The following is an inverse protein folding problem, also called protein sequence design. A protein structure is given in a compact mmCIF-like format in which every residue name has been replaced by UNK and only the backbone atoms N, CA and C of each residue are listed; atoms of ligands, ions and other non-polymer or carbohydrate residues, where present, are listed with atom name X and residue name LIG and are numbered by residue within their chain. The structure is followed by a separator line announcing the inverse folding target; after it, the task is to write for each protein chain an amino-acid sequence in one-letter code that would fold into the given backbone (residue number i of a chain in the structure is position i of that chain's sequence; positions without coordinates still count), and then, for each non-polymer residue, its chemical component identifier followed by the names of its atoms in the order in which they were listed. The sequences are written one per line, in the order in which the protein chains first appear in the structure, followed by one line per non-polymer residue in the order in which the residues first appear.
data_IF_398681661746
#
_entry.id   IF_398681661746
#
_cell.length_a   1.000
_cell.length_b   1.000
_cell.length_c   1.000
_cell.angle_alpha   90.00
_cell.angle_beta   90.00
_cell.angle_gamma   90.00
#
_symmetry.space_group_name_H-M   'P 1'
#
loop_
_entity.id
_entity.type
_entity.pdbx_description
1 polymer ?
#
# COMPACT_ATOMS: atom_id res chain seq x y z
N UNK A 1 7.63 -11.47 -14.54
CA UNK A 1 7.25 -9.88 -13.84
C UNK A 1 6.16 -9.94 -13.13
N UNK A 2 6.13 -10.19 -12.03
CA UNK A 2 4.49 -10.16 -10.91
C UNK A 2 4.32 -9.02 -11.12
N UNK A 3 2.97 -8.94 -10.72
CA UNK A 3 2.46 -7.37 -11.13
C UNK A 3 2.90 -6.52 -9.79
N UNK A 4 3.51 -7.11 -9.00
CA UNK A 4 3.90 -6.23 -7.72
C UNK A 4 5.55 -5.81 -7.95
N UNK A 5 5.68 -6.58 -8.84
CA UNK A 5 7.45 -6.08 -9.32
C UNK A 5 7.25 -5.35 -10.59
N UNK A 6 6.59 -5.08 -11.32
CA UNK A 6 6.10 -3.84 -12.48
C UNK A 6 5.69 -2.97 -11.73
N UNK A 7 4.24 -2.95 -11.25
CA UNK A 7 4.18 -1.47 -10.08
C UNK A 7 5.38 -1.30 -9.31
N UNK A 8 6.18 -1.75 -8.52
CA UNK A 8 7.35 -1.16 -7.68
C UNK A 8 8.34 -0.37 -9.12
N UNK A 9 8.55 -1.30 -10.14
CA UNK A 9 9.19 -0.18 -10.92
C UNK A 9 8.58 0.90 -12.04
N UNK A 10 7.29 0.83 -12.02
CA UNK A 10 6.47 1.86 -12.55
C UNK A 10 6.24 3.15 -11.47
N UNK A 11 6.22 2.32 -9.59
CA UNK A 11 6.29 3.64 -9.03
C UNK A 11 7.72 4.49 -9.28
N UNK A 12 8.69 3.73 -9.30
CA UNK A 12 10.12 4.59 -9.47
C UNK A 12 10.08 5.84 -10.69
N UNK A 13 9.36 5.45 -11.90
CA UNK A 13 9.26 5.97 -12.90
C UNK A 13 8.25 7.40 -12.84
N UNK A 14 6.98 6.83 -12.10
CA UNK A 14 6.24 7.84 -12.11
C UNK A 14 6.51 9.11 -10.83
N UNK A 15 6.94 8.87 -9.81
CA UNK A 15 7.00 9.44 -8.50
C UNK A 15 8.23 9.99 -8.31
N UNK A 16 8.69 10.87 -7.82
CA UNK A 16 10.03 11.86 -7.57
C UNK A 16 10.31 11.27 -6.61
N UNK A 17 10.61 9.86 -6.04
CA UNK A 17 11.29 9.55 -5.23
C UNK A 17 12.41 9.51 -4.29
N UNK A 18 12.45 10.69 -3.31
CA UNK A 18 13.92 10.68 -2.77
C UNK A 18 15.17 9.87 -2.64
N UNK A 19 16.69 10.34 -3.05
CA UNK A 19 17.54 9.26 -3.39
C UNK A 19 17.71 8.52 -2.17
N UNK A 20 17.72 8.71 -1.12
CA UNK A 20 17.81 7.95 0.14
C UNK A 20 16.49 6.41 0.00
N UNK A 21 15.52 7.02 0.10
CA UNK A 21 14.04 6.51 0.02
C UNK A 21 14.14 5.33 -1.25
N UNK A 22 14.71 5.54 -2.45
CA UNK A 22 15.08 5.15 -3.94
C UNK A 22 15.86 3.76 -3.82
N UNK A 23 16.79 4.10 -3.08
CA UNK A 23 17.80 3.34 -2.81
C UNK A 23 17.30 2.02 -1.68
N UNK A 24 16.27 2.83 -0.35
CA UNK A 24 16.09 1.56 0.34
C UNK A 24 15.16 0.85 -0.27
N UNK A 25 14.22 1.11 -0.88
CA UNK A 25 12.68 0.51 -2.29
C UNK A 25 13.86 -0.41 -3.23
N UNK A 26 14.73 -0.05 -3.81
CA UNK A 26 15.60 -0.88 -4.19
C UNK A 26 16.36 -2.31 -3.64
N UNK A 27 16.61 -1.63 -2.36
CA UNK A 27 17.46 -3.20 -1.85
C UNK A 27 16.28 -3.92 -1.17
N UNK A 28 15.27 -3.49 -1.09
CA UNK A 28 13.83 -4.73 -0.81
C UNK A 28 13.18 -4.82 -1.24
N UNK A 29 13.39 -4.73 -2.64
CA UNK A 29 12.18 -4.57 -3.83
C UNK A 29 11.79 -5.86 -3.98
N UNK A 30 12.57 -6.76 -3.89
CA UNK A 30 12.39 -8.53 -4.69
C UNK A 30 11.50 -8.62 -3.16
N UNK A 31 11.84 -9.01 -2.09
CA UNK A 31 11.09 -9.17 -0.36
C UNK A 31 9.22 -8.01 -0.85
N UNK A 32 9.33 -7.40 -0.94
CA UNK A 32 8.22 -6.53 -0.93
C UNK A 32 7.19 -6.72 -2.05
N UNK A 33 8.04 -7.00 -3.29
CA UNK A 33 7.18 -7.90 -4.06
C UNK A 33 6.25 -8.94 -4.34
N UNK A 34 7.16 -9.90 -3.67
CA UNK A 34 6.82 -11.50 -3.35
C UNK A 34 5.88 -11.35 -2.03
N UNK A 35 6.20 -10.25 -1.27
CA UNK A 35 4.89 -9.92 -0.31
C UNK A 35 3.66 -9.68 -0.49
N UNK A 36 3.92 -8.72 -1.25
CA UNK A 36 2.61 -7.99 -1.56
C UNK A 36 1.54 -8.51 -2.76
N UNK A 37 2.03 -9.49 -3.63
CA UNK A 37 1.65 -10.64 -4.55
C UNK A 37 1.24 -11.80 -3.57
N UNK A 38 1.81 -12.03 -2.49
CA UNK A 38 1.29 -13.36 -2.06
C UNK A 38 -0.21 -12.86 -0.65
N UNK A 39 -0.41 -11.98 -0.08
CA UNK A 39 -1.03 -11.18 0.50
C UNK A 39 -1.93 -11.04 -0.33
N UNK A 40 -1.93 -10.31 -1.13
CA UNK A 40 -3.04 -9.82 -2.00
C UNK A 40 -3.80 -10.87 -2.61
N UNK A 41 -3.03 -12.30 -3.29
CA UNK A 41 -4.11 -12.86 -3.79
C UNK A 41 -4.43 -13.72 -2.65
N UNK A 42 -4.24 -13.72 -0.99
CA UNK A 42 -4.42 -14.56 -0.41
C UNK A 42 -5.75 -14.09 0.38
N UNK A 43 -5.91 -12.78 0.17
CA UNK A 43 -6.92 -12.03 0.76
C UNK A 43 -7.82 -11.40 -0.32
N UNK A 44 -7.97 -11.48 -1.50
CA UNK A 44 -8.89 -11.12 -3.02
C UNK A 44 -8.94 -9.41 -3.46
N UNK A 45 -7.58 -8.94 -2.68
CA UNK A 45 -7.27 -7.63 -2.51
C UNK A 45 -6.62 -7.25 -3.91
N UNK A 46 -6.83 -5.69 -5.06
CA UNK A 46 -5.98 -5.55 -5.67
C UNK A 46 -4.44 -5.72 -5.55
N UNK A 47 -3.08 -5.60 -6.09
CA UNK A 47 -2.22 -5.46 -5.19
C UNK A 47 -1.62 -3.91 -5.85
N UNK A 48 -1.99 -3.37 -6.60
CA UNK A 48 -1.80 -1.77 -6.77
C UNK A 48 -2.48 -1.22 -5.40
N UNK A 49 -3.52 -1.40 -5.18
CA UNK A 49 -4.37 -0.49 -4.02
C UNK A 49 -3.61 -0.99 -2.43
N UNK A 50 -3.19 -2.32 -2.20
CA UNK A 50 -2.08 -2.83 -1.51
C UNK A 50 -0.70 -1.75 -1.33
N UNK A 51 -0.31 -1.92 -2.24
CA UNK A 51 1.38 -0.83 -2.88
C UNK A 51 1.15 0.63 -2.39
N UNK A 52 -0.06 1.27 -2.95
CA UNK A 52 -0.52 2.88 -2.85
C UNK A 52 -0.88 2.83 -1.53
N UNK A 53 -1.41 1.98 -0.54
CA UNK A 53 -1.34 2.69 0.95
C UNK A 53 -0.15 2.20 1.43
N UNK A 54 0.45 1.21 1.09
CA UNK A 54 1.92 0.92 1.88
C UNK A 54 3.12 1.80 1.49
N UNK A 55 2.51 3.16 0.33
CA UNK A 55 3.63 4.06 -0.31
C UNK A 55 3.49 5.06 0.30
N UNK A 56 1.92 5.25 0.70
CA UNK A 56 1.23 6.75 1.32
C UNK A 56 1.25 7.03 2.66
N UNK A 57 1.70 5.43 3.07
CA UNK A 57 1.74 5.12 4.92
C UNK A 57 2.67 5.47 5.38
N UNK A 58 3.61 4.93 4.39
CA UNK A 58 5.47 4.69 5.30
C UNK A 58 6.97 4.65 4.48
N UNK A 59 5.94 4.99 2.72
CA UNK A 59 7.33 5.09 1.67
C UNK A 59 7.35 3.70 1.90
N UNK A 60 6.71 2.72 2.01
CA UNK A 60 7.00 1.10 1.71
C UNK A 60 8.07 0.85 3.24
N UNK A 61 8.08 1.68 4.16
CA UNK A 61 8.96 1.46 5.41
C UNK A 61 10.21 2.01 5.05
N UNK A 62 10.07 2.99 4.05
CA UNK A 62 11.43 3.17 3.83
C UNK A 62 12.15 5.34 3.75
N UNK A 63 10.13 5.38 4.71
CA UNK A 63 10.90 7.04 5.37
C UNK A 63 10.96 7.09 6.34
N UNK A 64 12.06 8.17 6.86
CA UNK A 64 13.16 8.42 8.50
C UNK A 64 11.94 8.66 9.56
N UNK A 65 10.29 8.42 9.05
CA UNK A 65 9.81 8.46 10.29
C UNK A 65 8.86 6.80 10.46
N UNK A 66 8.83 5.72 9.18
CA UNK A 66 8.01 4.85 9.11
C UNK A 66 8.44 3.54 10.21
N UNK A 67 7.70 2.99 11.13
CA UNK A 67 7.49 2.36 11.93
C UNK A 67 6.88 0.77 11.62
N UNK A 68 6.85 0.79 9.95
CA UNK A 68 6.91 0.14 9.07
C UNK A 68 6.19 -0.23 7.74
N UNK A 69 6.73 -1.25 7.01
CA UNK A 69 6.37 -1.22 5.60
C UNK A 69 4.85 -1.16 5.46
N UNK A 70 3.91 -1.39 6.33
CA UNK A 70 2.59 -1.28 5.88
C UNK A 70 2.00 -0.84 6.30
N UNK A 71 2.27 0.06 7.49
CA UNK A 71 1.47 1.30 8.11
C UNK A 71 1.11 0.89 9.68
N UNK A 72 -0.02 1.72 9.99
CA UNK A 72 -0.04 1.75 11.53
C UNK A 72 -0.10 0.31 12.46
N UNK A 73 -0.95 -0.10 12.51
CA UNK A 73 -0.82 -1.66 13.77
C UNK A 73 0.80 -2.48 12.85
N UNK A 74 0.88 -2.69 12.24
CA UNK A 74 2.04 -3.57 11.40
C UNK A 74 3.42 -3.25 11.99
N UNK A 75 3.79 -1.94 12.56
CA UNK A 75 4.65 -1.74 13.11
C UNK A 75 5.24 -2.17 14.29
N UNK A 76 4.26 -3.12 14.92
CA UNK A 76 4.20 -3.46 16.55
C UNK A 76 4.65 -4.68 16.19
N UNK A 77 4.41 -5.80 15.08
CA UNK A 77 4.63 -6.81 14.89
C UNK A 77 6.13 -7.51 14.41
N UNK A 78 6.31 -8.53 15.31
CA UNK A 78 8.22 -9.44 14.53
C UNK A 78 7.90 -10.28 13.38
N UNK A 79 6.71 -9.75 12.46
CA UNK A 79 6.81 -10.89 11.65
C UNK A 79 7.38 -10.02 10.23
N UNK A 80 7.96 -9.02 10.32
CA UNK A 80 8.59 -8.52 8.97
C UNK A 80 7.76 -8.19 7.92
N UNK A 81 8.47 -7.85 6.61
CA UNK A 81 7.32 -7.49 5.81
C UNK A 81 6.31 -8.05 5.14
N UNK A 82 6.26 -9.54 5.08
CA UNK A 82 5.56 -10.81 4.59
C UNK A 82 4.17 -10.72 5.59
N UNK A 83 4.46 -10.35 7.22
CA UNK A 83 3.63 -10.68 7.53
C UNK A 83 2.34 -9.09 8.08
N UNK A 84 3.34 -8.25 7.76
CA UNK A 84 2.58 -6.43 7.21
C UNK A 84 1.87 -6.29 6.29
N UNK A 85 2.18 -7.44 5.02
CA UNK A 85 1.71 -7.07 3.94
C UNK A 85 0.43 -8.02 3.88
N UNK A 86 0.65 -9.25 4.84
CA UNK A 86 -0.69 -9.89 5.02
C UNK A 86 -1.56 -9.05 6.12
N UNK A 87 -1.26 -8.75 7.00
CA UNK A 87 -2.10 -7.76 7.89
C UNK A 87 -3.16 -6.79 7.29
N UNK A 88 -2.17 -5.51 5.96
CA UNK A 88 -2.75 -4.80 5.84
C UNK A 88 -3.85 -5.19 4.93
N UNK A 89 -3.48 -6.45 3.68
CA UNK A 89 -4.59 -6.44 2.90
C UNK A 89 -6.02 -7.19 3.39
N UNK A 90 -5.37 -8.07 4.65
CA UNK A 90 -6.37 -8.71 5.57
C UNK A 90 -7.60 -7.17 5.80
N UNK A 91 -7.06 -6.26 6.13
CA UNK A 91 -7.61 -4.88 7.08
C UNK A 91 -8.59 -4.20 5.76
N UNK A 92 -7.70 -4.23 4.72
CA UNK A 92 -8.25 -3.83 3.69
C UNK A 92 -9.43 -4.87 2.44
N UNK A 93 -9.63 -6.19 2.80
CA UNK A 93 -10.67 -6.84 2.58
C UNK A 93 -11.67 -7.20 3.32
N UNK A 94 -11.18 -6.57 4.57
CA UNK A 94 -12.50 -6.40 5.84
C UNK A 94 -13.12 -5.43 5.78
N UNK A 95 -12.75 -3.95 5.02
CA UNK A 95 -13.19 -2.83 4.29
C UNK A 95 -13.87 -2.73 3.28
N UNK A 96 -13.74 -3.72 2.56
CA UNK A 96 -14.62 -3.68 0.89
C UNK A 96 -15.74 -5.10 1.87
N UNK A 97 -15.47 -5.99 2.46
CA UNK A 97 -16.61 -6.45 2.81
C UNK A 97 -17.76 -5.57 3.46
N UNK A 98 -17.20 -4.44 4.72
CA UNK A 98 -18.00 -3.62 5.52
C UNK A 98 -18.64 -2.53 4.50
N UNK A 99 -17.75 -2.17 3.62
CA UNK A 99 -18.10 -1.03 2.98
C UNK A 99 -18.09 -0.57 1.80
N UNK A 100 -19.44 -1.59 1.31
CA UNK A 100 -19.81 -1.90 0.10
C UNK A 100 -18.89 -2.26 -1.36
N UNK A 101 -18.04 -2.76 -0.84
CA UNK A 101 -16.94 -3.49 -2.06
C UNK A 101 -16.29 -2.58 -2.79
N UNK A 102 -16.31 -1.01 -2.35
CA UNK A 102 -15.69 -0.22 -3.04
C UNK A 102 -13.87 -0.24 -2.75
N UNK A 103 -12.90 0.40 -3.51
CA UNK A 103 -12.07 0.78 -3.11
C UNK A 103 -11.76 1.70 -2.04
N UNK A 104 -12.55 3.12 -2.33
CA UNK A 104 -12.87 4.31 -1.49
C UNK A 104 -13.08 3.73 0.04
N UNK A 105 -14.15 2.89 0.38
CA UNK A 105 -14.59 1.95 1.45
C UNK A 105 -13.55 0.90 2.01
N UNK A 106 -12.93 0.64 1.27
CA UNK A 106 -11.67 -0.14 1.78
C UNK A 106 -10.68 0.70 2.48
N UNK A 107 -9.94 1.67 1.95
CA UNK A 107 -9.32 2.57 2.27
C UNK A 107 -10.12 3.66 3.72
N UNK A 108 -10.97 4.09 3.89
CA UNK A 108 -11.60 4.44 4.66
C UNK A 108 -11.84 3.95 5.81
N UNK A 109 -12.11 2.51 5.53
CA UNK A 109 -11.93 1.76 6.62
C UNK A 109 -10.33 1.26 7.62
N UNK A 110 -9.62 1.33 6.55
CA UNK A 110 -8.23 0.84 7.03
C UNK A 110 -7.55 2.09 7.37
N UNK A 111 -7.95 3.22 7.11
CA UNK A 111 -7.60 4.63 7.59
C UNK A 111 -8.47 4.85 9.33
N UNK A 112 -9.49 5.01 9.00
CA UNK A 112 -10.09 5.40 10.03
C UNK A 112 -11.12 4.17 11.28
N UNK A 113 -11.23 3.29 10.55
CA UNK A 113 -12.31 2.56 10.78
C UNK A 113 -13.93 2.52 10.45
N UNK A 114 -14.54 3.55 9.98
CA UNK A 114 -15.53 4.26 9.09
C UNK A 114 -15.72 4.06 7.49
N UNK A 115 -16.67 3.82 7.11
CA UNK A 115 -16.89 3.46 5.22
C UNK A 115 -16.98 5.03 4.46
N UNK A 116 -16.36 6.02 5.47
CA UNK A 116 -16.30 7.44 4.63
C UNK A 116 -15.42 7.79 5.50
N UNK A 117 -14.57 8.96 5.08
CA UNK A 117 -13.76 10.08 5.64
C UNK A 117 -14.34 11.06 6.87
N UNK A 118 -13.51 11.14 7.76
CA UNK A 118 -14.72 11.95 8.70
C UNK A 118 -14.01 13.33 9.08
N UNK A 119 -15.14 14.42 9.40
CA UNK A 119 -14.56 15.92 9.07
C UNK A 119 -13.62 15.75 10.12
N UNK A 120 -12.72 16.71 9.24
CA UNK A 120 -11.31 17.13 10.14
C UNK A 120 -10.53 16.33 9.89
N UNK A 121 -10.56 15.19 9.28
CA UNK A 121 -9.56 13.89 9.04
C UNK A 121 -8.51 14.63 8.37
N UNK A 122 -7.06 14.21 8.63
CA UNK A 122 -6.11 15.02 8.37
C UNK A 122 -5.49 13.11 7.65
N UNK A 123 -4.30 14.14 6.85
CA UNK A 123 -3.41 12.93 5.71
C UNK A 123 -4.10 12.49 4.45
N UNK A 124 -3.31 11.05 4.21
CA UNK A 124 -4.00 11.05 2.63
C UNK A 124 -5.75 9.90 3.37
N UNK A 125 -6.70 10.52 2.04
CA UNK A 125 -7.54 9.53 2.01
C UNK A 125 -7.93 8.79 0.98
N UNK A 126 -9.19 8.00 0.07
CA UNK A 126 -9.24 7.46 -0.64
C UNK A 126 -8.89 7.94 -1.99
N UNK A 127 -9.04 9.09 -2.34
CA UNK A 127 -9.40 9.98 -3.30
C UNK A 127 -7.61 10.08 -3.68
N UNK A 128 -6.51 10.33 -2.52
CA UNK A 128 -5.52 10.16 -3.04
C UNK A 128 -4.66 9.12 -3.28
N UNK A 129 -5.28 8.17 -2.56
CA UNK A 129 -5.03 6.58 -3.06
C UNK A 129 -5.24 6.37 -4.03
N UNK A 130 -6.65 6.49 -4.67
CA UNK A 130 -7.03 6.44 -6.30
C UNK A 130 -6.11 7.28 -7.53
N UNK A 131 -5.97 8.18 -7.22
CA UNK A 131 -5.25 8.97 -7.91
C UNK A 131 -3.67 8.42 -7.94
N UNK A 132 -3.13 8.21 -7.11
CA UNK A 132 -1.65 7.74 -6.54
C UNK A 132 -1.28 6.42 -7.56
N UNK A 133 -2.49 5.40 -7.21
CA UNK A 133 -2.80 4.29 -7.96
C UNK A 133 -2.68 4.54 -9.23
N UNK A 134 -3.83 5.39 -9.65
CA UNK A 134 -3.79 5.86 -11.50
C UNK A 134 -2.61 6.01 -12.11
N UNK A 135 -1.74 7.17 -11.20
CA UNK A 135 -0.67 8.01 -11.57
C UNK A 135 0.64 6.96 -11.84
N UNK A 136 1.00 5.58 -11.04
CA UNK A 136 1.85 4.23 -11.20
C UNK A 136 1.21 3.37 -12.46
N UNK A 137 0.00 3.31 -12.30
CA UNK A 137 -0.71 2.26 -13.26
C UNK A 137 -0.54 3.02 -14.85
N UNK A 138 -0.51 4.16 -14.68
CA UNK A 138 -0.03 4.88 -16.21
C UNK A 138 1.45 4.18 -16.68
N UNK A 139 2.17 4.35 -15.94
CA UNK A 139 3.60 3.48 -16.17
C UNK A 139 4.06 2.20 -16.45
N UNK A 140 3.17 1.52 -15.97
CA UNK A 140 2.78 -0.03 -15.87
C UNK A 140 3.62 -0.46 -17.41
N UNK A 141 4.55 -0.87 -17.88
CA UNK A 141 4.61 -1.62 -19.04
C UNK A 141 3.47 -2.63 -19.49
N UNK A 142 3.06 -2.01 -20.90
CA UNK A 142 2.12 -2.80 -21.05
C UNK A 142 2.74 -4.76 -21.77
#
# INVERSE_FOLDING_TARGET
MTAAAAWLAALLLAVPVPARERSCILARRETIAASADAAAAAHGVPVALLLSVAYLESHLGCSAHSGGCWGAPISRTRRGVAGGADRAASALALGYRRCGGTPEGAVSSFRWGLCRVPAGAHGYGPADVMRFAARVAARVAP
#
